data_IF_675850382675
#
_entry.id   IF_675850382675
#
_cell.length_a   1.000
_cell.length_b   1.000
_cell.length_c   1.000
_cell.angle_alpha   90.00
_cell.angle_beta   90.00
_cell.angle_gamma   90.00
#
_symmetry.space_group_name_H-M   'P 1'
#
loop_
_entity.id
_entity.type
_entity.pdbx_description
1 polymer ?
#
# COMPACT_ATOMS: atom_id res chain seq x y z
N UNK A 1 65.21 19.00 -14.74
CA UNK A 1 63.87 19.60 -13.31
C UNK A 1 63.91 18.39 -13.16
N UNK A 2 63.88 18.57 -11.43
CA UNK A 2 63.66 17.24 -10.75
C UNK A 2 62.54 16.63 -10.77
N UNK A 3 62.13 15.63 -11.27
CA UNK A 3 60.73 14.90 -10.63
C UNK A 3 60.79 13.95 -9.60
N UNK A 4 60.08 14.60 -8.68
CA UNK A 4 60.22 13.86 -6.97
C UNK A 4 59.04 12.71 -7.08
N UNK A 5 59.06 11.52 -7.63
CA UNK A 5 57.86 10.85 -8.10
C UNK A 5 57.63 9.94 -5.97
N UNK A 6 56.23 9.99 -5.85
CA UNK A 6 56.11 9.46 -4.94
C UNK A 6 54.66 8.41 -5.40
N UNK A 7 55.23 7.41 -4.89
CA UNK A 7 54.44 5.70 -5.15
C UNK A 7 53.65 5.39 -3.92
N UNK A 8 52.32 5.86 -3.70
CA UNK A 8 52.08 4.59 -3.30
C UNK A 8 50.21 4.13 -3.91
N UNK A 9 50.34 2.75 -3.72
CA UNK A 9 48.77 1.85 -4.54
C UNK A 9 48.14 2.80 -5.32
N UNK A 10 48.71 1.80 -6.90
CA UNK A 10 47.66 2.28 -8.00
C UNK A 10 46.77 3.34 -8.65
N UNK A 11 47.30 4.25 -8.12
CA UNK A 11 46.67 5.59 -8.83
C UNK A 11 47.69 6.85 -8.63
N UNK A 12 48.20 7.29 -9.66
CA UNK A 12 49.37 8.39 -9.75
C UNK A 12 48.54 9.29 -10.17
N UNK A 13 48.38 10.57 -9.07
CA UNK A 13 47.70 11.71 -9.05
C UNK A 13 49.12 12.61 -9.34
N UNK A 14 48.68 12.95 -10.93
CA UNK A 14 49.47 14.31 -11.41
C UNK A 14 48.53 15.30 -11.80
N UNK A 15 49.11 16.81 -11.16
CA UNK A 15 48.19 18.10 -11.69
C UNK A 15 48.98 19.09 -12.61
N UNK A 16 49.05 19.37 -13.40
CA UNK A 16 50.06 20.18 -14.38
C UNK A 16 49.19 21.14 -15.26
N UNK A 17 49.06 22.36 -14.96
CA UNK A 17 48.48 23.47 -16.04
C UNK A 17 49.01 23.91 -17.04
N UNK A 18 49.01 23.75 -18.64
CA UNK A 18 49.50 24.63 -19.59
C UNK A 18 49.75 24.26 -20.09
N UNK A 19 50.44 23.85 -21.57
CA UNK A 19 49.64 24.09 -22.49
C UNK A 19 49.72 23.89 -23.95
N UNK A 20 49.02 24.49 -24.96
CA UNK A 20 49.34 23.89 -26.55
C UNK A 20 48.61 22.37 -27.19
N UNK A 21 47.44 23.43 -28.19
CA UNK A 21 46.75 22.56 -29.04
C UNK A 21 46.62 21.63 -29.60
N UNK A 22 46.60 20.10 -29.67
CA UNK A 22 46.23 19.51 -31.14
C UNK A 22 44.84 18.40 -30.94
N UNK A 23 44.38 18.89 -31.63
CA UNK A 23 42.87 18.74 -31.94
C UNK A 23 42.92 17.45 -31.80
N UNK A 24 42.37 16.72 -31.50
CA UNK A 24 41.63 14.70 -31.45
C UNK A 24 40.75 15.01 -30.73
N UNK A 25 39.41 15.10 -31.50
CA UNK A 25 38.24 15.11 -31.00
C UNK A 25 38.07 13.81 -30.93
N UNK A 26 38.45 12.81 -29.88
CA UNK A 26 38.18 11.60 -29.02
C UNK A 26 36.85 12.18 -28.32
N UNK A 27 35.72 11.45 -28.34
CA UNK A 27 34.50 12.20 -28.01
C UNK A 27 34.42 11.65 -26.31
N UNK A 28 34.21 12.81 -25.96
CA UNK A 28 33.62 12.35 -24.33
C UNK A 28 32.52 11.90 -24.14
N UNK A 29 33.27 10.72 -23.69
CA UNK A 29 32.45 9.27 -23.63
C UNK A 29 32.85 7.94 -22.67
N UNK A 30 33.71 8.44 -21.45
CA UNK A 30 34.28 7.62 -20.47
C UNK A 30 32.87 7.14 -19.97
N UNK A 31 32.19 6.38 -20.31
CA UNK A 31 30.85 5.29 -19.94
C UNK A 31 31.56 5.82 -18.03
N UNK A 32 30.75 6.84 -17.61
CA UNK A 32 29.76 6.61 -16.47
C UNK A 32 29.07 5.13 -16.26
N UNK A 33 29.75 4.15 -16.04
CA UNK A 33 28.55 3.36 -15.88
C UNK A 33 27.89 3.71 -14.55
N UNK A 34 27.29 4.40 -14.04
CA UNK A 34 26.59 4.40 -13.19
C UNK A 34 26.80 2.64 -13.25
N UNK A 35 26.50 1.61 -12.20
CA UNK A 35 25.86 1.59 -11.43
C UNK A 35 24.66 1.52 -11.26
N UNK A 36 23.53 1.37 -11.86
CA UNK A 36 22.17 0.76 -11.56
C UNK A 36 22.12 0.23 -10.81
N UNK A 37 22.40 0.32 -9.62
CA UNK A 37 22.06 -0.64 -8.88
C UNK A 37 20.69 -1.97 -9.45
N UNK A 38 20.59 -2.83 -9.75
CA UNK A 38 19.57 -3.30 -10.14
C UNK A 38 18.51 -3.31 -9.32
N UNK A 39 17.38 -3.25 -8.83
CA UNK A 39 16.33 -2.43 -7.87
C UNK A 39 15.99 -4.25 -7.81
N UNK A 40 16.37 -4.88 -6.40
CA UNK A 40 16.58 -6.37 -6.84
C UNK A 40 14.54 -6.08 -6.40
N UNK A 41 13.81 -6.80 -7.04
CA UNK A 41 12.52 -6.90 -7.84
C UNK A 41 11.97 -7.34 -6.24
N UNK A 42 11.65 -6.18 -5.36
CA UNK A 42 11.02 -6.32 -3.91
C UNK A 42 9.52 -7.45 -3.97
N UNK A 43 9.48 -7.77 -4.95
CA UNK A 43 8.26 -8.65 -5.43
C UNK A 43 8.53 -9.82 -4.75
N UNK A 44 9.38 -10.45 -4.81
CA UNK A 44 10.17 -11.45 -4.37
C UNK A 44 10.15 -12.35 -3.10
N UNK A 45 9.57 -11.14 -2.64
CA UNK A 45 9.80 -11.31 -0.63
C UNK A 45 8.20 -11.87 -0.35
N UNK A 46 7.91 -13.16 0.17
CA UNK A 46 6.55 -13.77 0.35
C UNK A 46 5.40 -12.92 1.39
N UNK A 47 6.26 -12.08 2.42
CA UNK A 47 5.48 -11.08 3.21
C UNK A 47 5.08 -10.08 2.38
N UNK A 48 5.66 -10.04 1.29
CA UNK A 48 4.68 -8.73 -0.03
C UNK A 48 4.02 -8.93 -0.40
N UNK A 49 3.65 -10.43 -0.24
CA UNK A 49 1.83 -10.67 -1.26
C UNK A 49 0.33 -9.93 -0.69
N UNK A 50 -0.46 -9.43 -1.51
CA UNK A 50 -1.37 -8.85 -1.54
C UNK A 50 -2.28 -9.74 -0.47
N UNK A 51 -3.14 -9.53 0.33
CA UNK A 51 -4.25 -10.28 0.69
C UNK A 51 -5.25 -9.20 1.31
N UNK A 52 -6.49 -9.71 1.17
CA UNK A 52 -7.65 -9.12 2.32
C UNK A 52 -7.70 -9.12 3.35
N UNK A 53 -7.54 -7.73 4.18
CA UNK A 53 -7.65 -7.67 5.94
C UNK A 53 -9.02 -8.14 6.29
N UNK A 54 -9.81 -7.07 5.86
CA UNK A 54 -10.89 -7.47 6.10
C UNK A 54 -12.62 -7.25 5.23
N UNK A 55 -13.64 -7.98 5.28
CA UNK A 55 -14.40 -7.12 4.58
C UNK A 55 -15.61 -6.69 5.48
N UNK A 56 -15.96 -5.65 5.09
CA UNK A 56 -17.33 -4.97 5.93
C UNK A 56 -18.55 -5.05 5.16
N UNK A 57 -19.38 -5.75 5.38
CA UNK A 57 -20.53 -5.88 4.66
C UNK A 57 -21.46 -4.68 5.47
N UNK A 58 -21.97 -3.68 4.78
CA UNK A 58 -23.05 -2.66 5.52
C UNK A 58 -24.36 -2.51 4.80
N UNK A 59 -25.51 -2.62 5.94
CA UNK A 59 -26.42 -2.54 5.07
C UNK A 59 -27.53 -1.07 5.98
N UNK A 60 -27.53 -0.45 5.00
CA UNK A 60 -27.83 0.80 5.45
C UNK A 60 -29.54 1.01 5.04
N UNK A 61 -29.94 1.16 5.99
CA UNK A 61 -31.80 0.86 5.69
C UNK A 61 -32.52 2.65 6.25
N UNK A 62 -32.06 3.16 6.90
CA UNK A 62 -32.22 4.46 7.03
C UNK A 62 -33.30 4.71 7.65
N UNK A 63 -34.68 4.04 8.52
CA UNK A 63 -35.20 3.76 9.48
C UNK A 63 -34.87 2.87 10.99
N UNK A 64 -35.37 2.85 11.69
CA UNK A 64 -35.80 1.79 13.05
C UNK A 64 -36.68 1.19 12.78
N UNK A 65 -36.64 -0.25 13.25
CA UNK A 65 -37.62 -0.90 13.20
C UNK A 65 -37.68 -2.25 12.84
N UNK A 66 -38.62 -3.17 11.81
CA UNK A 66 -38.25 -4.25 11.52
C UNK A 66 -37.74 -4.42 10.64
N UNK A 67 -37.77 -3.59 9.45
CA UNK A 67 -36.65 -3.72 7.95
C UNK A 67 -35.14 -3.86 8.64
N UNK A 68 -34.60 -3.44 9.68
CA UNK A 68 -33.41 -3.66 10.49
C UNK A 68 -33.40 -4.70 10.90
N UNK A 69 -34.25 -5.08 11.64
CA UNK A 69 -34.04 -6.90 12.36
C UNK A 69 -34.17 -7.62 10.98
N UNK A 70 -35.03 -7.01 10.24
CA UNK A 70 -34.91 -8.36 9.01
C UNK A 70 -33.55 -8.53 8.52
N UNK A 71 -32.65 -7.38 8.13
CA UNK A 71 -31.57 -6.85 7.57
C UNK A 71 -30.17 -7.46 8.52
N UNK A 72 -30.70 -7.59 9.55
CA UNK A 72 -29.49 -7.65 10.54
C UNK A 72 -29.22 -9.36 10.71
N UNK A 73 -30.82 -10.47 10.78
CA UNK A 73 -31.23 -11.41 10.42
C UNK A 73 -30.61 -12.02 8.96
N UNK A 74 -30.19 -11.31 7.83
CA UNK A 74 -29.76 -11.59 6.65
C UNK A 74 -28.45 -11.62 6.64
N UNK A 75 -27.67 -10.54 7.38
CA UNK A 75 -26.25 -10.64 7.80
C UNK A 75 -26.02 -12.25 8.30
N UNK A 76 -26.54 -11.98 9.51
CA UNK A 76 -26.43 -13.67 10.19
C UNK A 76 -26.32 -14.51 9.47
N UNK A 77 -27.48 -14.57 8.53
CA UNK A 77 -27.28 -15.97 7.28
C UNK A 77 -26.13 -16.23 6.74
N UNK A 78 -25.72 -14.81 6.06
CA UNK A 78 -24.91 -15.05 5.17
C UNK A 78 -23.82 -14.84 5.69
N UNK A 79 -23.58 -14.50 7.42
CA UNK A 79 -21.52 -14.44 7.60
C UNK A 79 -21.48 -15.43 8.58
N UNK A 80 -22.80 -15.36 9.23
CA UNK A 80 -22.39 -16.87 10.55
C UNK A 80 -22.31 -15.83 11.96
N UNK A 81 -22.06 -14.49 11.76
CA UNK A 81 -21.77 -13.76 12.96
C UNK A 81 -22.73 -13.17 13.52
N UNK A 82 -22.94 -12.92 14.62
CA UNK A 82 -23.55 -11.66 15.38
C UNK A 82 -23.13 -10.23 14.47
N UNK A 83 -24.18 -9.66 14.04
CA UNK A 83 -24.24 -8.19 13.33
C UNK A 83 -24.40 -6.91 14.27
N UNK A 84 -23.15 -6.00 14.17
CA UNK A 84 -23.45 -4.81 14.93
C UNK A 84 -24.70 -3.58 13.93
N UNK A 85 -25.51 -2.99 15.18
CA UNK A 85 -26.01 -2.34 14.90
C UNK A 85 -25.73 -0.52 14.79
N UNK A 86 -25.25 -0.19 13.84
CA UNK A 86 -24.92 1.41 13.95
C UNK A 86 -25.72 2.34 14.42
N UNK A 87 -25.75 2.96 15.49
CA UNK A 87 -26.55 4.11 15.63
C UNK A 87 -26.38 5.64 15.02
N UNK A 88 -27.40 6.93 14.87
CA UNK A 88 -27.66 7.90 14.52
C UNK A 88 -26.37 8.70 15.13
N UNK A 89 -25.87 9.65 14.79
CA UNK A 89 -24.97 10.68 15.57
C UNK A 89 -25.85 11.70 15.49
N UNK A 90 -26.66 12.63 14.44
CA UNK A 90 -27.01 13.84 14.44
C UNK A 90 -28.69 13.43 14.08
N UNK A 91 -29.54 14.66 14.52
CA UNK A 91 -30.89 14.45 13.62
C UNK A 91 -31.19 15.10 12.88
N UNK A 92 -31.55 14.68 11.90
CA UNK A 92 -32.14 15.16 10.52
C UNK A 92 -33.24 14.61 9.81
N UNK A 93 -34.13 15.89 10.02
CA UNK A 93 -35.43 15.70 9.63
C UNK A 93 -35.88 15.49 8.71
N UNK A 94 -34.81 15.67 7.03
CA UNK A 94 -35.38 15.32 6.18
C UNK A 94 -35.38 14.03 5.55
N UNK A 95 -34.16 12.90 6.21
CA UNK A 95 -33.99 11.26 6.97
C UNK A 95 -34.95 10.68 7.43
N UNK A 96 -36.05 12.03 8.38
CA UNK A 96 -36.32 11.46 9.12
C UNK A 96 -35.88 10.43 10.73
N UNK A 97 -34.43 11.18 10.46
CA UNK A 97 -33.53 10.10 11.66
C UNK A 97 -33.61 10.83 12.87
N UNK A 98 -33.51 10.58 14.28
CA UNK A 98 -33.41 11.09 15.47
C UNK A 98 -31.53 10.45 15.87
N UNK A 99 -31.18 11.33 16.91
CA UNK A 99 -29.96 11.18 17.39
C UNK A 99 -30.08 9.57 18.35
N UNK A 100 -29.01 8.90 17.89
CA UNK A 100 -28.89 7.28 18.74
C UNK A 100 -29.87 6.75 18.34
N UNK A 101 -30.92 6.57 17.23
CA UNK A 101 -32.04 5.63 16.82
C UNK A 101 -31.34 4.83 16.26
N UNK A 102 -31.54 3.32 15.80
CA UNK A 102 -30.50 2.64 15.41
C UNK A 102 -30.54 2.69 13.35
N UNK A 103 -29.85 2.77 12.86
CA UNK A 103 -29.97 2.92 11.43
C UNK A 103 -29.37 2.10 10.45
N UNK A 104 -28.32 1.44 10.98
CA UNK A 104 -27.61 0.20 9.83
C UNK A 104 -26.93 -0.64 10.66
N UNK A 105 -26.64 -1.86 10.66
CA UNK A 105 -26.42 -2.85 10.68
C UNK A 105 -25.53 -3.14 9.32
N UNK A 106 -24.18 -3.52 10.06
CA UNK A 106 -22.66 -4.17 9.38
C UNK A 106 -22.12 -5.19 10.19
N UNK A 107 -21.21 -5.91 9.37
CA UNK A 107 -20.79 -7.13 10.23
C UNK A 107 -19.26 -7.32 9.42
N UNK A 108 -18.54 -7.85 10.10
CA UNK A 108 -16.63 -7.39 9.80
C UNK A 108 -16.62 -8.54 9.36
N UNK A 109 -16.11 -9.42 8.55
CA UNK A 109 -16.01 -11.01 8.42
C UNK A 109 -14.07 -11.11 8.36
N UNK A 110 -13.24 -11.88 8.95
CA UNK A 110 -12.40 -12.05 9.18
C UNK A 110 -12.03 -13.34 9.19
N UNK A 111 -11.04 -14.20 8.69
CA UNK A 111 -10.08 -15.04 8.80
C UNK A 111 -9.82 -15.74 7.32
N UNK A 112 -10.18 -17.24 7.44
CA UNK A 112 -9.44 -17.74 6.32
C UNK A 112 -10.36 -17.45 5.01
N UNK A 113 -11.75 -16.64 4.73
CA UNK A 113 -12.86 -15.99 4.19
C UNK A 113 -11.70 -14.84 3.82
N UNK A 114 -11.14 -14.01 4.64
CA UNK A 114 -10.59 -12.66 4.24
C UNK A 114 -9.04 -12.94 4.72
N UNK A 115 -7.80 -12.89 3.97
CA UNK A 115 -6.45 -13.24 4.40
C UNK A 115 -5.49 -11.77 3.83
N UNK A 116 -4.98 -11.17 4.84
CA UNK A 116 -4.58 -9.76 4.67
C UNK A 116 -2.83 -9.47 4.76
N UNK A 117 -2.65 -8.65 4.09
CA UNK A 117 -0.60 -8.48 3.50
C UNK A 117 -0.14 -8.10 4.85
N UNK A 118 0.61 -9.66 5.85
CA UNK A 118 0.43 -9.82 6.75
C UNK A 118 1.93 -8.23 6.77
N UNK A 119 2.05 -7.71 8.23
CA UNK A 119 2.96 -6.49 8.43
C UNK A 119 1.90 -5.06 9.08
N UNK A 120 0.83 -5.54 8.83
CA UNK A 120 -0.26 -3.77 9.11
C UNK A 120 -0.96 -3.92 10.39
N UNK A 121 0.00 -5.07 11.54
CA UNK A 121 -0.39 -5.27 12.64
C UNK A 121 0.69 -3.57 13.56
N UNK A 122 1.83 -3.18 13.05
CA UNK A 122 2.87 -2.78 13.66
C UNK A 122 2.17 -0.98 13.43
N UNK A 123 0.84 -0.83 12.71
CA UNK A 123 0.38 0.41 13.41
C UNK A 123 -1.02 0.20 14.23
N UNK A 124 -1.58 -0.65 14.37
CA UNK A 124 -2.47 -1.22 15.41
C UNK A 124 -2.45 -1.65 16.92
N UNK A 125 -1.03 -2.10 16.91
CA UNK A 125 -0.21 -3.00 17.98
C UNK A 125 -0.63 -1.56 19.36
N UNK A 126 -0.96 -1.78 20.61
CA UNK A 126 -0.97 -1.26 21.65
C UNK A 126 0.35 -0.62 22.09
N UNK A 127 1.25 -1.79 21.98
CA UNK A 127 2.58 -1.49 22.50
C UNK A 127 3.68 -0.85 21.00
N UNK A 128 4.55 -0.09 21.39
CA UNK A 128 5.50 -0.06 20.18
C UNK A 128 4.93 0.45 19.08
N UNK A 129 3.81 1.66 19.13
CA UNK A 129 3.14 2.01 17.66
C UNK A 129 3.88 2.68 17.15
N UNK A 130 4.11 2.16 15.34
CA UNK A 130 5.14 2.54 14.26
C UNK A 130 4.26 2.68 13.43
N UNK A 131 4.98 4.18 12.41
CA UNK A 131 3.95 4.10 11.02
C UNK A 131 4.78 3.23 9.99
N UNK A 132 4.34 2.18 9.85
CA UNK A 132 4.26 1.63 8.63
C UNK A 132 4.91 2.64 7.37
N UNK A 133 6.38 1.64 6.58
CA UNK A 133 6.98 2.85 5.49
C UNK A 133 6.05 2.48 4.33
N UNK A 134 6.18 3.78 3.14
CA UNK A 134 5.36 4.19 2.28
C UNK A 134 5.32 2.55 1.28
N UNK A 135 6.76 1.84 1.28
CA UNK A 135 6.86 0.66 0.76
C UNK A 135 6.20 -0.55 0.86
N UNK A 136 5.55 -0.62 2.35
CA UNK A 136 4.89 -1.89 2.63
C UNK A 136 3.13 -1.33 2.36
N UNK A 137 2.69 -0.03 2.30
CA UNK A 137 1.51 0.16 1.34
C UNK A 137 1.23 -0.24 0.22
N UNK A 138 0.16 -0.41 -0.27
CA UNK A 138 -0.83 -0.93 -1.67
C UNK A 138 -1.01 -0.11 -2.37
N UNK A 139 -0.40 0.38 -3.63
CA UNK A 139 -0.84 1.28 -4.56
C UNK A 139 -2.17 0.70 -5.57
N UNK A 140 -2.95 1.77 -5.97
CA UNK A 140 -4.02 1.04 -6.59
C UNK A 140 -3.85 0.76 -7.74
N UNK A 141 -2.13 0.54 -8.40
CA UNK A 141 -2.13 -0.14 -9.70
C UNK A 141 -1.51 -2.10 -9.34
N UNK A 142 -1.33 -1.94 -7.59
CA UNK A 142 -1.16 -3.12 -7.35
C UNK A 142 -2.33 -3.68 -7.28
N UNK A 143 -3.06 -2.72 -6.55
CA UNK A 143 -4.42 -3.64 -5.90
C UNK A 143 -5.35 -4.28 -7.35
N UNK A 144 -5.17 -3.22 -8.27
CA UNK A 144 -6.11 -4.18 -9.55
C UNK A 144 -5.22 -5.38 -10.25
N UNK A 145 -4.04 -5.29 -10.02
CA UNK A 145 -3.48 -6.13 -11.02
C UNK A 145 -3.38 -7.59 -9.88
N UNK A 146 -3.84 -7.23 -8.64
CA UNK A 146 -3.83 -8.30 -7.71
C UNK A 146 -5.39 -8.65 -7.70
N UNK A 147 -6.51 -8.22 -8.04
CA UNK A 147 -7.91 -8.65 -8.25
C UNK A 147 -8.15 -8.91 -9.77
N UNK A 148 -7.29 -8.81 -10.59
CA UNK A 148 -7.23 -9.27 -12.46
C UNK A 148 -6.84 -10.82 -11.65
N UNK A 149 -5.57 -11.27 -11.34
CA UNK A 149 -4.54 -12.14 -10.89
C UNK A 149 -5.63 -13.45 -10.20
N UNK A 150 -6.61 -12.86 -8.73
CA UNK A 150 -7.08 -13.40 -8.07
C UNK A 150 -8.27 -13.70 -8.54
N UNK A 151 -8.99 -13.35 -8.80
CA UNK A 151 -10.66 -13.27 -9.09
C UNK A 151 -10.87 -13.24 -10.50
N UNK A 152 -9.94 -13.57 -11.57
CA UNK A 152 -10.32 -13.26 -13.14
C UNK A 152 -11.06 -12.01 -13.37
N UNK A 153 -10.98 -10.62 -12.57
CA UNK A 153 -11.82 -9.75 -12.76
C UNK A 153 -11.51 -8.71 -13.61
N UNK A 154 -12.45 -8.67 -14.51
CA UNK A 154 -12.39 -7.76 -16.07
C UNK A 154 -13.03 -6.23 -15.02
N UNK A 155 -11.78 -5.06 -15.20
CA UNK A 155 -11.64 -3.84 -15.04
C UNK A 155 -12.84 -2.75 -15.96
N UNK A 156 -13.59 -2.72 -16.04
CA UNK A 156 -13.92 -1.60 -16.40
C UNK A 156 -14.18 0.27 -16.62
N UNK A 157 -12.96 0.31 -17.74
CA UNK A 157 -12.55 1.92 -17.74
C UNK A 157 -14.04 2.47 -17.85
N UNK A 158 -14.45 3.24 -16.89
CA UNK A 158 -15.61 3.94 -17.11
C UNK A 158 -14.73 5.60 -16.45
#
# INVERSE_FOLDING_TARGET
ICFQTWWWGDLLFVRAWRTSAVQFTCTFGELVTMVVKEKKDKSANPMRDIQIQKLCLNICVGESGDRLTRAAKVLEQLTGQQPVFSKARLTIRTFAIRRNEKIAVHCTVRGPKAEGRPGMRVKNRRRCKTRVGPSHHISKDEAMKWFQSKFDGILLNK
#
